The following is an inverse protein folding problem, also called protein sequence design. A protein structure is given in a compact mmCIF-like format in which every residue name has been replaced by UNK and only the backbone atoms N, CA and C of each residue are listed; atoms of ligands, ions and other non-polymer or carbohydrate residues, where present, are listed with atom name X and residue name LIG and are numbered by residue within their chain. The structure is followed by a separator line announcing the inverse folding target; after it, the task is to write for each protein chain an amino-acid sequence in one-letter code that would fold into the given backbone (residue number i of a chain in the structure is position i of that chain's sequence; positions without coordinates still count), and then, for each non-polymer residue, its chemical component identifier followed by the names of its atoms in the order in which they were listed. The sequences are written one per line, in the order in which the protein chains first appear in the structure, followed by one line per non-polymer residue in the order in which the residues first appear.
data_IF_789554973911
#
_entry.id   IF_789554973911
#
_cell.length_a   1.000
_cell.length_b   1.000
_cell.length_c   1.000
_cell.angle_alpha   90.00
_cell.angle_beta   90.00
_cell.angle_gamma   90.00
#
_symmetry.space_group_name_H-M   'P 1'
#
loop_
_entity.id
_entity.type
_entity.pdbx_description
1 polymer ?
#
# COMPACT_ATOMS: atom_id res chain seq x y z
N UNK A 1 -26.87 -3.41 -15.56
CA UNK A 1 -26.94 -1.97 -15.73
C UNK A 1 -25.54 -1.93 -16.23
N UNK A 2 -24.97 -0.89 -17.59
CA UNK A 2 -24.14 -0.55 -17.53
C UNK A 2 -24.01 0.77 -17.01
N UNK A 3 -22.88 1.45 -16.32
CA UNK A 3 -23.06 2.54 -16.01
C UNK A 3 -21.89 3.81 -16.73
N UNK A 4 -22.12 3.60 -17.69
CA UNK A 4 -21.45 4.46 -19.06
C UNK A 4 -19.68 4.16 -19.03
N UNK A 5 -18.83 3.77 -17.93
CA UNK A 5 -17.69 3.89 -18.03
C UNK A 5 -17.36 2.60 -19.68
N UNK A 6 -16.34 3.21 -20.43
CA UNK A 6 -15.78 2.21 -21.23
C UNK A 6 -14.33 1.51 -20.52
N UNK A 7 -14.16 0.15 -20.52
CA UNK A 7 -13.17 -0.44 -20.13
C UNK A 7 -12.38 -1.60 -21.02
N UNK A 8 -11.03 -1.00 -20.85
CA UNK A 8 -9.74 -1.78 -21.36
C UNK A 8 -8.60 -2.71 -20.88
N UNK A 9 -8.66 -3.60 -21.26
CA UNK A 9 -8.41 -4.69 -20.61
C UNK A 9 -7.26 -4.29 -20.67
N UNK A 10 -6.13 -4.39 -19.67
CA UNK A 10 -4.61 -3.76 -20.06
C UNK A 10 -3.80 -5.58 -20.02
N UNK A 11 -2.90 -5.52 -20.87
CA UNK A 11 -1.77 -6.57 -20.82
C UNK A 11 -1.00 -6.49 -19.40
N UNK A 12 -0.77 -7.55 -18.26
CA UNK A 12 0.14 -7.42 -17.21
C UNK A 12 1.36 -7.46 -16.90
N UNK A 13 2.07 -5.82 -17.23
CA UNK A 13 3.20 -5.74 -16.66
C UNK A 13 3.36 -5.39 -15.73
N UNK A 14 4.33 -5.80 -14.51
CA UNK A 14 4.81 -5.71 -13.72
C UNK A 14 5.90 -5.12 -13.66
N UNK A 15 5.81 -3.31 -13.17
CA UNK A 15 7.06 -2.77 -12.83
C UNK A 15 8.14 -3.21 -11.89
N UNK A 16 9.34 -2.93 -12.53
CA UNK A 16 10.20 -3.56 -11.61
C UNK A 16 10.36 -2.32 -10.59
N UNK A 17 10.14 -3.11 -8.84
CA UNK A 17 9.86 -2.21 -8.26
C UNK A 17 11.53 -2.69 -6.89
N UNK A 18 12.56 -2.88 -7.54
CA UNK A 18 13.47 -3.56 -7.15
C UNK A 18 14.39 -2.70 -6.12
N UNK A 19 14.33 -2.80 -4.90
CA UNK A 19 14.71 -1.88 -3.58
C UNK A 19 13.45 -1.94 -2.98
N UNK A 20 12.62 -2.09 -3.22
CA UNK A 20 11.31 -1.35 -2.50
C UNK A 20 11.28 -1.80 -1.16
N UNK A 21 11.19 -3.12 -0.69
CA UNK A 21 11.60 -3.44 0.78
C UNK A 21 12.93 -2.56 1.53
N UNK A 22 13.96 -2.35 0.98
CA UNK A 22 15.28 -1.23 1.32
C UNK A 22 14.59 0.21 1.52
N UNK A 23 13.63 0.66 0.80
CA UNK A 23 13.03 1.75 0.79
C UNK A 23 12.14 2.05 2.06
N UNK A 24 11.57 1.03 2.16
CA UNK A 24 10.86 0.85 4.09
C UNK A 24 11.44 0.59 5.22
N UNK A 25 12.66 -0.26 5.10
CA UNK A 25 13.59 0.03 5.69
C UNK A 25 14.37 1.02 6.37
N UNK A 26 15.37 1.50 5.03
CA UNK A 26 15.29 2.77 5.01
C UNK A 26 14.58 4.00 5.97
N UNK A 27 13.43 4.30 5.67
CA UNK A 27 12.51 5.28 6.17
C UNK A 27 12.36 4.50 7.80
N UNK A 28 12.03 3.34 7.93
CA UNK A 28 11.51 2.75 9.05
C UNK A 28 12.90 2.86 10.36
N UNK A 29 13.80 2.70 9.84
CA UNK A 29 15.32 2.29 10.61
C UNK A 29 15.84 4.11 10.97
N UNK A 30 15.21 5.29 10.43
CA UNK A 30 15.47 6.70 10.65
C UNK A 30 13.79 7.32 11.41
N UNK A 31 13.17 6.35 10.59
CA UNK A 31 11.77 7.54 11.14
C UNK A 31 10.82 6.72 12.82
N UNK A 32 11.09 5.83 12.59
CA UNK A 32 10.66 5.18 14.39
C UNK A 32 11.25 5.63 15.22
N UNK A 33 13.14 5.75 15.69
CA UNK A 33 13.64 6.37 16.80
C UNK A 33 13.02 7.61 16.13
N UNK A 34 13.40 8.20 15.00
CA UNK A 34 12.77 9.99 15.46
C UNK A 34 10.95 10.17 16.19
N UNK A 35 10.51 9.14 15.97
CA UNK A 35 8.81 9.25 16.48
C UNK A 35 8.97 8.75 17.72
N UNK A 36 9.63 7.52 18.29
CA UNK A 36 10.01 7.58 19.20
C UNK A 36 10.51 8.91 20.46
N UNK A 37 11.63 9.68 19.99
CA UNK A 37 12.15 10.79 20.82
C UNK A 37 11.20 12.20 20.42
N UNK A 38 10.30 12.05 19.25
CA UNK A 38 9.43 13.29 19.35
C UNK A 38 8.22 13.25 19.69
N UNK A 39 7.65 11.96 19.48
CA UNK A 39 5.88 12.15 19.60
C UNK A 39 5.29 10.71 20.23
N UNK A 40 6.58 9.79 20.78
CA UNK A 40 6.26 9.02 21.65
C UNK A 40 5.97 9.30 23.39
N UNK A 41 5.64 8.54 24.14
CA UNK A 41 5.54 8.42 25.38
C UNK A 41 6.92 8.75 26.27
N UNK A 42 7.04 9.56 27.27
CA UNK A 42 8.08 9.61 27.95
C UNK A 42 9.08 8.07 28.07
N UNK A 43 8.17 7.21 28.44
CA UNK A 43 8.93 5.66 28.62
C UNK A 43 9.47 5.42 27.34
N UNK A 44 9.47 5.19 25.79
CA UNK A 44 9.75 5.25 24.93
C UNK A 44 10.72 5.85 24.02
N UNK A 45 10.89 7.20 24.76
CA UNK A 45 12.56 7.85 24.53
C UNK A 45 13.66 7.46 24.74
N UNK A 46 14.04 7.35 23.26
CA UNK A 46 15.40 7.14 23.10
C UNK A 46 15.58 5.51 22.73
N UNK A 47 14.16 4.89 22.10
CA UNK A 47 14.05 3.71 21.77
C UNK A 47 14.51 3.82 20.45
N UNK A 48 14.52 2.50 19.73
CA UNK A 48 14.57 2.19 18.37
C UNK A 48 13.89 0.73 17.83
N UNK A 49 14.49 0.20 16.97
CA UNK A 49 14.02 -0.48 16.46
C UNK A 49 14.72 -1.62 16.86
N UNK A 50 16.08 -1.76 17.50
CA UNK A 50 16.34 -2.75 18.11
C UNK A 50 15.96 -3.53 19.54
N UNK A 51 15.65 -2.05 19.98
CA UNK A 51 14.86 -2.40 21.39
C UNK A 51 13.53 -2.83 21.53
N UNK A 52 12.83 -2.30 20.59
CA UNK A 52 11.76 -3.08 20.11
C UNK A 52 11.88 -4.41 20.30
N UNK A 53 12.49 -4.90 19.49
CA UNK A 53 13.26 -6.46 19.04
C UNK A 53 13.85 -7.40 20.37
N UNK A 54 14.04 -6.53 21.23
CA UNK A 54 14.82 -7.06 22.53
C UNK A 54 13.70 -7.25 23.70
N UNK A 55 12.10 -6.39 23.99
CA UNK A 55 10.88 -6.57 24.40
C UNK A 55 10.44 -7.59 23.86
N UNK A 56 10.45 -8.02 22.62
CA UNK A 56 10.09 -9.05 21.81
C UNK A 56 9.95 -9.88 21.78
N UNK A 57 11.30 -10.10 22.55
CA UNK A 57 12.42 -11.57 22.58
C UNK A 57 11.95 -12.21 23.87
N UNK A 58 11.61 -11.37 25.22
CA UNK A 58 11.09 -11.14 26.37
C UNK A 58 10.20 -12.25 27.25
N UNK A 59 8.99 -11.86 25.63
CA UNK A 59 8.05 -12.71 25.42
C UNK A 59 7.42 -13.16 24.52
N UNK A 60 8.50 -13.96 23.80
CA UNK A 60 8.43 -14.33 22.31
C UNK A 60 7.15 -15.54 21.69
N UNK A 61 6.67 -15.83 23.26
CA UNK A 61 5.24 -16.44 22.65
C UNK A 61 4.02 -15.34 22.47
N UNK A 62 3.86 -14.38 23.32
CA UNK A 62 3.12 -12.91 23.40
C UNK A 62 3.10 -12.59 22.13
N UNK A 63 4.35 -11.59 22.37
CA UNK A 63 4.91 -10.23 21.27
C UNK A 63 5.74 -10.38 19.41
N UNK A 64 6.00 -11.99 19.41
CA UNK A 64 6.50 -12.15 18.47
C UNK A 64 6.54 -13.89 17.98
N UNK A 65 5.21 -14.74 17.77
CA UNK A 65 4.59 -15.86 17.47
C UNK A 65 5.40 -16.54 16.07
N UNK A 66 5.26 -15.52 15.64
CA UNK A 66 5.45 -15.74 14.23
C UNK A 66 6.93 -15.26 13.77
N UNK A 67 7.84 -15.23 14.70
CA UNK A 67 9.02 -14.27 14.67
C UNK A 67 8.74 -12.86 14.50
N UNK A 68 10.29 -11.77 14.36
CA UNK A 68 10.07 -10.64 13.59
C UNK A 68 11.18 -10.43 12.49
N UNK A 69 11.12 -10.91 11.80
CA UNK A 69 11.97 -11.19 10.46
C UNK A 69 11.86 -9.55 10.28
N UNK A 70 10.91 -8.67 9.89
CA UNK A 70 11.05 -7.85 9.37
C UNK A 70 11.66 -6.56 10.09
N UNK A 71 11.35 -6.66 11.45
CA UNK A 71 12.38 -6.20 12.47
C UNK A 71 13.49 -6.14 12.07
N UNK A 72 14.22 -7.46 11.83
CA UNK A 72 15.49 -8.00 11.88
C UNK A 72 15.90 -7.45 10.51
N UNK A 73 15.19 -7.25 9.04
CA UNK A 73 15.35 -6.26 8.03
C UNK A 73 15.57 -5.05 8.37
N UNK A 74 15.51 -4.55 9.08
CA UNK A 74 15.40 -2.87 8.87
C UNK A 74 16.83 -2.62 10.28
N UNK A 75 17.18 -3.67 10.84
CA UNK A 75 18.76 -3.27 11.33
C UNK A 75 19.34 -3.83 10.80
N UNK A 76 19.40 -4.74 9.90
CA UNK A 76 20.39 -5.64 8.82
C UNK A 76 20.54 -4.57 7.99
N UNK A 77 19.31 -3.91 7.18
CA UNK A 77 19.57 -3.09 6.07
C UNK A 77 21.01 -2.40 6.50
N UNK A 78 22.01 -1.62 5.17
CA UNK A 78 22.65 -1.02 5.27
C UNK A 78 22.40 0.49 5.52
N UNK A 79 23.27 1.71 6.12
CA UNK A 79 23.26 2.85 6.40
C UNK A 79 23.31 3.25 4.75
N UNK A 80 22.20 4.21 4.44
CA UNK A 80 22.26 5.16 3.63
C UNK A 80 22.24 6.28 3.99
N UNK A 81 23.33 7.25 2.97
CA UNK A 81 23.01 8.57 3.20
C UNK A 81 22.14 9.03 2.69
N UNK A 82 21.70 10.37 3.04
CA UNK A 82 20.28 11.34 2.74
C UNK A 82 20.53 11.43 1.06
N UNK A 83 21.69 11.80 0.79
CA UNK A 83 21.58 11.11 -0.96
C UNK A 83 21.03 10.03 -1.65
N UNK A 84 21.86 8.75 -1.06
CA UNK A 84 21.34 7.82 -1.51
C UNK A 84 19.83 7.40 -1.13
N UNK A 85 19.51 7.39 -0.23
CA UNK A 85 18.12 7.29 0.41
C UNK A 85 16.94 8.08 -0.62
N UNK A 86 17.42 9.68 -0.76
CA UNK A 86 16.05 10.31 -1.80
C UNK A 86 16.47 9.82 -2.61
N UNK A 87 17.32 9.49 -3.86
CA UNK A 87 17.65 8.80 -5.51
C UNK A 87 16.83 7.31 -5.29
N UNK A 88 16.92 6.45 -4.28
CA UNK A 88 16.11 5.21 -4.25
C UNK A 88 14.63 5.64 -4.10
N UNK A 89 14.23 6.53 -3.65
CA UNK A 89 12.88 6.82 -3.06
C UNK A 89 12.74 7.36 -4.80
N UNK A 90 13.32 8.35 -5.45
CA UNK A 90 12.76 9.08 -6.94
C UNK A 90 12.89 7.57 -7.87
N UNK A 91 13.69 7.18 -7.73
CA UNK A 91 13.99 5.67 -8.94
C UNK A 91 12.58 5.26 -8.14
N UNK A 92 12.22 4.72 -7.36
CA UNK A 92 10.85 3.71 -7.79
C UNK A 92 10.25 4.28 -7.38
N UNK A 93 9.51 5.75 -7.31
CA UNK A 93 8.52 7.07 -7.58
C UNK A 93 8.29 6.55 -9.38
N UNK A 94 9.46 7.42 -9.51
CA UNK A 94 9.36 7.64 -11.44
C UNK A 94 8.96 6.27 -11.90
N UNK A 95 9.43 5.23 -12.18
CA UNK A 95 9.37 3.80 -12.10
C UNK A 95 8.30 3.56 -11.92
N UNK A 96 6.79 3.41 -10.88
CA UNK A 96 5.60 3.65 -10.91
C UNK A 96 4.87 4.26 -11.52
N UNK A 97 5.22 5.74 -11.53
CA UNK A 97 4.17 6.43 -12.43
C UNK A 97 4.13 6.53 -13.78
N UNK A 98 6.05 6.02 -13.98
CA UNK A 98 6.14 5.78 -15.95
C UNK A 98 5.26 4.38 -16.28
N UNK A 99 5.19 3.73 -15.65
CA UNK A 99 4.20 2.25 -15.47
C UNK A 99 2.60 2.69 -15.73
N UNK A 100 1.97 3.95 -14.91
CA UNK A 100 0.56 4.18 -14.52
C UNK A 100 0.74 4.98 -15.92
N UNK A 101 1.22 5.78 -16.27
CA UNK A 101 1.50 7.02 -17.41
C UNK A 101 1.52 6.76 -18.83
N UNK A 102 2.34 5.41 -19.51
CA UNK A 102 2.61 4.62 -20.27
C UNK A 102 0.88 4.29 -20.62
N UNK A 103 0.33 3.62 -19.71
CA UNK A 103 -1.15 3.06 -20.04
C UNK A 103 -2.05 4.02 -20.35
N UNK A 104 -2.42 5.42 -19.37
CA UNK A 104 -2.68 6.94 -19.30
C UNK A 104 -2.69 7.09 -20.81
N UNK A 105 -1.50 7.00 -21.40
CA UNK A 105 -1.24 8.24 -22.24
C UNK A 105 -1.56 6.83 -23.56
N UNK A 106 -1.30 5.80 -23.87
CA UNK A 106 -1.57 4.62 -24.43
C UNK A 106 -2.79 4.53 -25.01
N UNK A 107 -3.89 4.56 -24.03
CA UNK A 107 -5.13 4.10 -24.18
C UNK A 107 -6.30 5.11 -23.14
N UNK A 108 -5.65 6.28 -23.59
CA UNK A 108 -6.35 7.29 -23.34
C UNK A 108 -7.55 7.06 -21.93
N UNK A 109 -7.19 6.54 -20.64
CA UNK A 109 -7.41 5.66 -19.51
C UNK A 109 -8.08 7.35 -18.49
N UNK A 110 -8.73 7.46 -17.68
CA UNK A 110 -8.71 8.39 -16.67
C UNK A 110 -8.18 7.69 -15.20
N UNK A 111 -8.31 6.55 -15.36
CA UNK A 111 -8.02 5.66 -14.00
C UNK A 111 -7.70 3.83 -14.47
N UNK A 112 -7.64 3.41 -13.43
CA UNK A 112 -7.44 1.82 -13.44
C UNK A 112 -8.31 1.12 -12.28
N UNK A 113 -8.43 -0.25 -12.68
CA UNK A 113 -9.31 -1.40 -11.56
C UNK A 113 -8.31 -1.98 -11.00
N UNK A 114 -8.17 -2.77 -10.22
CA UNK A 114 -7.57 -3.78 -9.91
C UNK A 114 -8.18 -5.11 -8.62
N UNK A 115 -7.90 -6.12 -8.81
CA UNK A 115 -8.92 -6.99 -7.48
C UNK A 115 -8.05 -6.85 -6.38
N UNK A 116 -8.84 -6.67 -5.52
CA UNK A 116 -8.40 -6.47 -4.03
C UNK A 116 -6.70 -5.43 -3.91
N UNK A 117 -5.50 -6.38 -3.39
CA UNK A 117 -4.34 -5.26 -3.59
C UNK A 117 -3.65 -5.65 -4.45
N UNK A 118 -3.94 -5.76 -5.80
CA UNK A 118 -3.37 -6.53 -6.68
C UNK A 118 -2.12 -5.98 -7.34
N UNK A 119 -2.66 -4.40 -7.08
CA UNK A 119 -2.14 -3.21 -7.86
C UNK A 119 -1.13 -2.28 -6.54
N UNK A 120 -1.55 -2.74 -5.68
CA UNK A 120 -1.40 -1.44 -4.32
C UNK A 120 -0.20 -1.36 -4.18
N UNK A 121 0.93 -1.95 -4.49
CA UNK A 121 2.22 -1.65 -4.37
C UNK A 121 2.78 -0.29 -5.26
N UNK A 122 2.45 -0.01 -6.53
CA UNK A 122 2.74 -0.19 -7.69
C UNK A 122 1.67 1.44 -7.28
N UNK A 123 0.70 1.67 -7.17
CA UNK A 123 -0.45 2.37 -6.62
C UNK A 123 0.14 3.65 -5.42
N UNK A 124 0.72 3.09 -4.47
CA UNK A 124 1.19 3.65 -3.47
C UNK A 124 2.85 4.06 -3.63
N UNK A 125 3.27 3.22 -4.33
CA UNK A 125 4.74 3.96 -4.58
C UNK A 125 4.43 5.27 -5.65
N UNK A 126 3.76 5.15 -6.76
CA UNK A 126 3.55 5.99 -7.53
C UNK A 126 2.76 7.36 -7.25
N UNK A 127 2.64 7.39 -5.36
CA UNK A 127 1.54 8.34 -5.20
C UNK A 127 0.38 8.46 -6.20
N UNK A 128 -0.67 7.52 -5.90
CA UNK A 128 -1.74 7.53 -6.59
C UNK A 128 -3.01 6.87 -5.68
N UNK A 129 -3.91 7.89 -5.83
CA UNK A 129 -4.68 7.68 -4.73
C UNK A 129 -5.82 6.56 -5.36
N UNK A 130 -5.93 5.78 -3.83
CA UNK A 130 -6.76 4.10 -4.38
C UNK A 130 -8.15 4.04 -3.21
N UNK A 131 -9.08 3.73 -4.14
CA UNK A 131 -10.07 3.29 -3.22
C UNK A 131 -11.22 1.61 -3.32
N UNK A 132 -11.13 0.79 -2.42
CA UNK A 132 -11.48 -0.26 -2.66
C UNK A 132 -13.04 -0.20 -2.16
N UNK A 133 -13.82 -0.48 -2.67
CA UNK A 133 -15.54 -1.12 -3.08
C UNK A 133 -15.33 -2.89 -3.12
N UNK A 134 -16.29 -3.05 -2.05
CA UNK A 134 -16.96 -4.55 -2.40
C UNK A 134 -17.78 -4.85 -3.60
N UNK A 135 -16.91 -6.02 -4.49
CA UNK A 135 -17.22 -6.76 -5.60
C UNK A 135 -17.97 -7.78 -5.51
N UNK A 136 -18.13 -8.28 -4.52
CA UNK A 136 -19.30 -9.54 -4.00
C UNK A 136 -18.33 -10.07 -2.98
N UNK A 137 -18.63 -11.72 -3.52
CA UNK A 137 -17.73 -12.94 -2.60
C UNK A 137 -18.10 -13.91 -3.88
N UNK A 138 -16.76 -14.95 -3.12
CA UNK A 138 -17.28 -16.46 -3.78
C UNK A 138 -17.70 -17.47 -3.43
N UNK A 139 -17.79 -18.56 -4.01
CA UNK A 139 -18.56 -19.80 -3.24
C UNK A 139 -18.63 -19.99 -1.90
N UNK A 140 -16.93 -19.79 -1.36
CA UNK A 140 -17.27 -20.07 -0.17
C UNK A 140 -17.18 -18.58 0.77
N UNK A 141 -17.86 -17.92 0.51
CA UNK A 141 -18.11 -16.09 0.86
C UNK A 141 -16.82 -15.54 1.15
N UNK A 142 -15.74 -15.46 0.81
CA UNK A 142 -14.78 -14.93 1.03
C UNK A 142 -14.94 -13.16 0.29
N UNK A 143 -14.71 -12.18 0.52
CA UNK A 143 -15.50 -11.04 0.32
C UNK A 143 -13.83 -10.69 -0.74
N UNK A 144 -14.51 -10.09 -1.94
CA UNK A 144 -13.72 -9.29 -3.47
C UNK A 144 -13.96 -7.84 -3.22
N UNK A 145 -12.50 -7.20 -3.10
CA UNK A 145 -12.74 -5.91 -3.37
C UNK A 145 -11.80 -5.51 -5.00
N UNK A 146 -13.13 -4.29 -5.68
CA UNK A 146 -12.80 -3.85 -6.92
C UNK A 146 -12.21 -2.20 -6.40
N UNK A 147 -10.87 -1.81 -6.70
CA UNK A 147 -9.78 -1.34 -6.41
C UNK A 147 -9.88 -0.23 -7.50
N UNK A 148 -10.70 1.38 -6.99
CA UNK A 148 -10.21 2.15 -8.63
C UNK A 148 -8.86 2.50 -7.97
N UNK A 149 -8.29 2.85 -9.19
CA UNK A 149 -7.17 3.88 -8.99
C UNK A 149 -7.31 4.91 -9.42
N UNK A 150 -6.59 6.39 -9.15
CA UNK A 150 -6.46 7.56 -9.70
C UNK A 150 -5.40 8.23 -9.91
N UNK A 151 -4.98 8.86 -10.83
CA UNK A 151 -4.27 10.03 -10.97
C UNK A 151 -3.64 10.78 -9.16
N UNK A 152 -2.84 11.04 -8.98
CA UNK A 152 -2.55 12.12 -7.74
C UNK A 152 -3.26 13.50 -8.29
N UNK A 153 -3.90 13.90 -6.98
CA UNK A 153 -5.08 14.95 -7.45
C UNK A 153 -6.33 14.87 -7.75
N UNK A 154 -6.50 13.84 -8.04
CA UNK A 154 -8.08 12.92 -8.66
C UNK A 154 -9.07 12.37 -7.60
N UNK A 155 -9.00 12.57 -6.26
CA UNK A 155 -9.86 11.94 -5.37
C UNK A 155 -10.94 11.89 -5.86
N UNK A 156 -11.41 13.21 -6.16
CA UNK A 156 -12.73 14.05 -6.54
C UNK A 156 -13.50 12.68 -7.92
N UNK A 157 -12.89 12.20 -8.53
CA UNK A 157 -13.17 11.45 -9.49
C UNK A 157 -13.11 10.19 -9.40
N UNK A 158 -12.19 9.93 -8.27
CA UNK A 158 -12.08 8.26 -7.47
C UNK A 158 -13.04 8.06 -6.88
N UNK A 159 -13.62 9.15 -6.10
CA UNK A 159 -14.84 9.06 -4.63
C UNK A 159 -16.02 8.68 -5.92
N UNK A 160 -16.38 9.63 -7.22
CA UNK A 160 -17.42 9.77 -7.99
C UNK A 160 -17.69 8.39 -8.33
N UNK A 161 -16.41 7.55 -9.26
CA UNK A 161 -16.73 6.05 -9.77
C UNK A 161 -16.97 5.17 -8.61
N UNK A 162 -16.42 5.09 -7.21
CA UNK A 162 -16.62 4.64 -6.10
C UNK A 162 -17.79 4.70 -5.85
N UNK A 163 -18.62 5.74 -5.46
CA UNK A 163 -19.43 5.80 -5.46
C UNK A 163 -21.19 5.66 -5.97
N UNK A 164 -20.60 5.82 -7.56
CA UNK A 164 -21.31 5.26 -8.53
C UNK A 164 -21.73 4.10 -8.63
N UNK A 165 -20.23 2.95 -8.38
CA UNK A 165 -20.24 1.58 -8.71
C UNK A 165 -20.93 1.14 -7.00
N UNK A 166 -20.64 1.03 -6.07
CA UNK A 166 -21.43 0.89 -4.75
C UNK A 166 -22.57 1.18 -4.95
N UNK A 167 -23.37 2.33 -5.01
CA UNK A 167 -24.72 2.44 -5.33
C UNK A 167 -25.64 1.72 -6.24
N UNK A 168 -24.86 1.31 -7.36
CA UNK A 168 -25.44 0.28 -8.54
C UNK A 168 -25.54 -0.99 -8.29
N UNK A 169 -24.49 -1.57 -7.28
CA UNK A 169 -24.14 -2.81 -7.29
C UNK A 169 -24.96 -3.39 -5.46
N UNK A 170 -24.58 -2.84 -4.53
CA UNK A 170 -24.77 -2.94 -2.93
C UNK A 170 -24.11 -3.72 -2.58
N UNK A 171 -23.08 -4.47 -3.17
CA UNK A 171 -22.33 -6.09 -3.10
C UNK A 171 -21.96 -6.52 -1.57
N UNK A 172 -22.07 -5.38 -0.69
CA UNK A 172 -21.31 -5.50 0.70
C UNK A 172 -23.34 -6.24 1.78
N UNK A 173 -22.39 -7.33 2.13
CA UNK A 173 -23.24 -8.11 3.04
C UNK A 173 -22.69 -8.06 4.66
N UNK A 174 -23.66 -7.90 5.28
CA UNK A 174 -23.13 -7.75 6.96
C UNK A 174 -23.09 -9.38 7.25
N UNK A 175 -21.74 -9.83 7.79
CA UNK A 175 -21.20 -10.92 8.05
C UNK A 175 -22.13 -11.60 9.28
N UNK A 176 -22.40 -13.09 9.41
CA UNK A 176 -23.39 -13.39 10.22
C UNK A 176 -22.61 -13.51 11.31
N UNK A 177 -23.13 -13.31 12.53
CA UNK A 177 -22.69 -13.49 13.73
C UNK A 177 -22.04 -12.10 14.28
N UNK A 178 -22.14 -10.72 13.61
CA UNK A 178 -21.67 -9.44 13.93
C UNK A 178 -23.05 -9.24 14.30
N UNK A 179 -22.94 -9.06 15.65
CA UNK A 179 -24.14 -8.82 16.78
C UNK A 179 -23.74 -6.93 17.29
#
# INVERSE_FOLDING_TARGET
MRLGATIVELEEKQPQLDGFVSLLNVDMKKDLPAYFMGLGLPEYQGWDVAKVMELNKADSLNYMPYGQRLFQGITDEKDYSPAESAALKTRLTTQAQEYFDYYIQSHNLDGFLSVNNYNAAEAAVAFYPAITVPMGYDENGQPFGLTFIAPTEEEKMLYQWAAAYEKATQHRKMPKGYN
#
